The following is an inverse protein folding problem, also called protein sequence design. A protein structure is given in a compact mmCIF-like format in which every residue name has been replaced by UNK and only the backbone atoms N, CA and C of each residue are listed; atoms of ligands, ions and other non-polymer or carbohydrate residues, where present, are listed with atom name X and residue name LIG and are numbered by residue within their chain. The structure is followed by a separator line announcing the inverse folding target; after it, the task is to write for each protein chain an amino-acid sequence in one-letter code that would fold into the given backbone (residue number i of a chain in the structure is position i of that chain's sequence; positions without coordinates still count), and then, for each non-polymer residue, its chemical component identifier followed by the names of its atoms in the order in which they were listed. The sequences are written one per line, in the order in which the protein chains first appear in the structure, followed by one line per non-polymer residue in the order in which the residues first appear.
data_IF_482698344875
#
_entry.id   IF_482698344875
#
_cell.length_a   1.000
_cell.length_b   1.000
_cell.length_c   1.000
_cell.angle_alpha   90.00
_cell.angle_beta   90.00
_cell.angle_gamma   90.00
#
_symmetry.space_group_name_H-M   'P 1'
#
loop_
_entity.id
_entity.type
_entity.pdbx_description
1 polymer ?
#
# COMPACT_ATOMS: atom_id res chain seq x y z
N UNK A 1 28.21 -3.40 10.99
CA UNK A 1 27.53 -3.19 9.68
C UNK A 1 26.37 -3.05 9.96
N UNK A 2 25.49 -2.10 9.54
CA UNK A 2 23.79 -2.14 9.67
C UNK A 2 23.86 -2.90 7.75
N UNK A 3 23.54 -4.26 8.00
CA UNK A 3 22.63 -5.26 7.15
C UNK A 3 21.81 -5.15 6.14
N UNK A 4 22.01 -4.10 5.23
CA UNK A 4 20.95 -3.46 4.18
C UNK A 4 20.39 -4.83 3.57
N UNK A 5 19.33 -4.57 3.96
CA UNK A 5 18.33 -5.99 2.61
C UNK A 5 18.67 -5.53 1.23
N UNK A 6 19.40 -5.53 0.29
CA UNK A 6 20.01 -5.34 -1.01
C UNK A 6 18.79 -5.71 -2.14
N UNK A 7 18.53 -6.98 -1.77
CA UNK A 7 17.37 -7.75 -2.90
C UNK A 7 16.23 -6.83 -2.97
N UNK A 8 15.63 -6.10 -1.46
CA UNK A 8 14.27 -5.07 -1.47
C UNK A 8 14.89 -4.29 -2.33
N UNK A 9 16.09 -3.29 -2.35
CA UNK A 9 15.83 -2.17 -2.86
C UNK A 9 16.19 -2.33 -4.47
N UNK A 10 16.82 -3.71 -4.90
CA UNK A 10 16.56 -4.49 -6.11
C UNK A 10 15.21 -4.41 -6.71
N UNK A 11 14.62 -4.81 -6.12
CA UNK A 11 13.26 -5.30 -6.36
C UNK A 11 12.30 -4.16 -5.97
N UNK A 12 12.51 -3.11 -5.49
CA UNK A 12 11.94 -1.93 -5.49
C UNK A 12 12.16 -1.26 -6.42
N UNK A 13 13.20 -1.10 -7.29
CA UNK A 13 14.15 -0.34 -8.31
C UNK A 13 13.69 -0.94 -9.31
N UNK A 14 13.36 -2.44 -9.45
CA UNK A 14 13.12 -3.34 -10.53
C UNK A 14 11.72 -2.75 -10.90
N UNK A 15 10.57 -2.62 -9.80
CA UNK A 15 9.26 -2.47 -9.61
C UNK A 15 8.75 -0.62 -9.96
N UNK A 16 9.65 -0.03 -9.78
CA UNK A 16 9.37 1.41 -10.21
C UNK A 16 10.00 2.16 -11.79
N UNK A 17 11.10 1.15 -11.88
CA UNK A 17 11.17 0.81 -13.52
C UNK A 17 9.88 0.68 -14.13
N UNK A 18 9.49 -1.08 -13.98
CA UNK A 18 8.04 -1.26 -15.00
C UNK A 18 7.03 -0.45 -14.47
N UNK A 19 6.51 0.16 -13.24
CA UNK A 19 5.40 0.63 -13.09
C UNK A 19 5.34 2.26 -14.04
N UNK A 20 6.84 2.97 -13.81
CA UNK A 20 7.05 3.88 -14.86
C UNK A 20 6.47 3.58 -16.41
N UNK A 21 6.49 2.51 -16.89
CA UNK A 21 6.63 1.65 -18.31
C UNK A 21 4.83 1.34 -18.61
N UNK A 22 4.70 0.96 -17.01
CA UNK A 22 3.14 0.70 -17.42
C UNK A 22 2.14 1.90 -17.32
N UNK A 23 2.41 2.84 -16.39
CA UNK A 23 1.27 3.65 -16.30
C UNK A 23 1.55 4.55 -17.65
N UNK A 24 2.71 4.90 -18.38
CA UNK A 24 2.90 5.32 -19.27
C UNK A 24 2.13 4.61 -20.32
N UNK A 25 2.28 3.27 -20.10
CA UNK A 25 1.37 2.69 -21.51
C UNK A 25 -0.01 2.61 -21.07
N UNK A 26 -0.77 3.08 -19.92
CA UNK A 26 -1.90 3.14 -19.66
C UNK A 26 -2.78 4.47 -20.04
N UNK A 27 -1.90 5.26 -19.53
CA UNK A 27 -2.32 6.60 -19.90
C UNK A 27 -2.21 6.82 -21.15
N UNK A 28 -0.47 6.77 -21.61
CA UNK A 28 -0.71 7.43 -23.70
C UNK A 28 -1.45 6.56 -24.39
N UNK A 29 -1.44 5.19 -24.15
CA UNK A 29 -1.68 4.25 -25.11
C UNK A 29 -3.30 3.85 -25.41
N UNK A 30 -3.53 3.58 -23.98
CA UNK A 30 -5.10 3.25 -23.38
C UNK A 30 -5.70 4.45 -22.87
N UNK A 31 -5.48 5.58 -22.97
CA UNK A 31 -6.13 6.97 -22.33
C UNK A 31 -6.71 6.38 -21.10
N UNK A 32 -6.21 5.95 -19.99
CA UNK A 32 -7.17 4.75 -19.15
C UNK A 32 -7.99 4.89 -18.89
N UNK A 33 -8.68 4.39 -20.35
CA UNK A 33 -10.23 3.92 -20.69
C UNK A 33 -9.94 2.20 -20.59
N UNK A 34 -11.13 2.14 -19.56
CA UNK A 34 -11.06 0.72 -18.94
C UNK A 34 -11.83 0.13 -20.24
N UNK A 35 -13.23 0.76 -20.72
CA UNK A 35 -13.50 -0.16 -22.27
C UNK A 35 -12.60 -0.63 -23.24
N UNK A 36 -11.00 -0.08 -23.36
CA UNK A 36 -9.90 -0.54 -24.23
C UNK A 36 -9.76 -1.91 -23.82
N UNK A 37 -10.16 -2.22 -22.96
CA UNK A 37 -9.81 -4.31 -22.13
C UNK A 37 -10.87 -5.76 -22.93
N UNK A 38 -12.39 -4.71 -23.51
CA UNK A 38 -13.45 -5.40 -24.28
C UNK A 38 -12.86 -5.41 -25.52
N UNK A 39 -12.02 -5.00 -25.91
CA UNK A 39 -11.59 -5.12 -27.50
C UNK A 39 -10.54 -6.04 -27.71
N UNK A 40 -9.57 -5.57 -26.69
CA UNK A 40 -8.38 -6.31 -26.39
C UNK A 40 -8.78 -8.13 -26.74
N UNK A 41 -7.45 -8.60 -27.37
CA UNK A 41 -7.84 -10.25 -27.84
C UNK A 41 -7.14 -11.02 -26.56
N UNK A 42 -7.91 -12.07 -25.85
CA UNK A 42 -7.83 -12.43 -24.52
C UNK A 42 -6.51 -13.35 -24.56
N UNK A 43 -5.96 -13.54 -25.39
CA UNK A 43 -4.87 -14.06 -25.08
C UNK A 43 -3.15 -13.32 -25.04
N UNK A 44 -3.66 -12.06 -25.15
CA UNK A 44 -3.29 -10.70 -24.78
C UNK A 44 -2.91 -10.58 -23.24
N UNK A 45 -3.94 -11.00 -21.96
CA UNK A 45 -4.39 -11.19 -21.05
C UNK A 45 -3.81 -11.78 -20.63
N UNK A 46 -3.96 -13.04 -21.10
CA UNK A 46 -2.88 -14.68 -20.42
C UNK A 46 -1.04 -14.27 -21.21
N UNK A 47 -0.99 -13.69 -21.95
CA UNK A 47 1.10 -13.65 -22.00
C UNK A 47 1.15 -12.39 -21.32
N UNK A 48 0.16 -11.27 -21.02
CA UNK A 48 0.57 -10.69 -20.09
C UNK A 48 -0.32 -10.45 -18.54
N UNK A 49 -0.56 -11.62 -18.15
CA UNK A 49 -1.33 -11.87 -16.89
C UNK A 49 -0.24 -11.93 -16.06
N UNK A 50 0.86 -12.04 -16.21
CA UNK A 50 1.81 -12.18 -14.81
C UNK A 50 2.15 -10.46 -14.74
N UNK A 51 2.49 -9.83 -15.66
CA UNK A 51 2.17 -8.58 -16.24
C UNK A 51 1.30 -7.29 -15.34
N UNK A 52 -0.29 -7.95 -15.67
CA UNK A 52 -1.70 -7.29 -15.03
C UNK A 52 -1.64 -7.43 -13.63
N UNK A 53 -1.23 -8.63 -13.30
CA UNK A 53 -1.46 -9.45 -11.42
C UNK A 53 0.03 -8.56 -11.08
N UNK A 54 0.98 -8.09 -11.44
CA UNK A 54 2.11 -7.34 -10.76
C UNK A 54 1.82 -5.80 -10.72
N UNK A 55 0.91 -5.25 -11.98
CA UNK A 55 0.44 -4.16 -12.40
C UNK A 55 -0.50 -3.58 -10.81
N UNK A 56 -1.03 -4.19 -10.09
CA UNK A 56 -1.82 -3.81 -8.80
C UNK A 56 -0.66 -3.82 -7.41
N UNK A 57 0.66 -2.86 -7.66
CA UNK A 57 1.40 -2.78 -7.05
C UNK A 57 1.17 -2.37 -5.68
N UNK A 58 0.34 -1.15 -5.37
CA UNK A 58 0.60 -0.60 -3.89
C UNK A 58 0.31 -1.43 -3.11
N UNK A 59 -0.27 -2.54 -2.81
CA UNK A 59 -0.10 -3.65 -1.96
C UNK A 59 1.41 -3.91 -1.57
N UNK A 60 1.90 -4.42 -2.86
CA UNK A 60 3.10 -5.26 -2.98
C UNK A 60 4.76 -4.35 -2.41
N UNK A 61 4.17 -3.07 -2.52
CA UNK A 61 5.28 -2.08 -2.42
C UNK A 61 5.18 -1.89 -1.00
N UNK A 62 3.65 -1.83 -0.41
CA UNK A 62 3.83 -1.80 1.42
C UNK A 62 3.80 -2.80 1.85
N UNK A 63 3.91 -4.27 1.33
CA UNK A 63 4.75 -5.52 1.78
C UNK A 63 5.84 -5.36 1.83
N UNK A 64 6.84 -4.61 0.79
CA UNK A 64 8.17 -4.83 0.45
C UNK A 64 8.92 -3.28 1.73
N UNK A 65 8.08 -2.37 1.82
CA UNK A 65 7.86 -2.01 2.43
C UNK A 65 7.89 -1.70 4.31
N UNK A 66 6.92 -2.57 4.78
CA UNK A 66 6.96 -3.50 5.85
C UNK A 66 8.13 -3.96 6.14
N UNK A 67 8.23 -5.05 5.23
CA UNK A 67 9.48 -5.99 5.18
C UNK A 67 10.61 -5.01 5.81
N UNK A 68 10.98 -4.35 4.95
CA UNK A 68 12.52 -3.58 5.01
C UNK A 68 12.41 -2.39 6.69
N UNK A 69 10.75 -2.18 7.04
CA UNK A 69 10.84 -1.02 8.10
C UNK A 69 11.24 -1.80 9.02
N UNK A 70 9.60 -3.02 9.74
CA UNK A 70 10.07 -4.15 10.44
C UNK A 70 11.64 -4.92 10.76
N UNK A 71 12.09 -5.19 9.52
CA UNK A 71 13.34 -5.94 9.72
C UNK A 71 14.38 -4.93 10.67
N UNK A 72 14.60 -3.80 9.90
CA UNK A 72 15.66 -2.89 10.25
C UNK A 72 15.12 -2.51 11.93
N UNK A 73 14.06 -2.15 12.20
CA UNK A 73 13.58 -1.55 13.75
C UNK A 73 13.72 -2.50 14.96
N UNK A 74 13.45 -3.90 13.84
CA UNK A 74 13.81 -5.25 15.03
C UNK A 74 15.32 -5.01 15.41
N UNK A 75 16.34 -5.48 14.14
CA UNK A 75 17.55 -5.09 14.40
C UNK A 75 18.08 -4.62 15.43
N UNK A 76 17.55 -3.02 15.26
CA UNK A 76 18.14 -1.93 15.85
C UNK A 76 17.57 -2.11 17.27
N UNK A 77 16.39 -2.38 17.51
CA UNK A 77 15.86 -2.53 19.22
C UNK A 77 16.36 -3.73 19.90
N UNK A 78 16.69 -4.18 19.29
CA UNK A 78 17.49 -5.92 20.07
C UNK A 78 18.86 -5.50 21.15
N UNK A 79 18.98 -4.06 20.62
CA UNK A 79 20.24 -3.61 21.32
C UNK A 79 19.94 -3.22 22.38
N UNK A 80 18.41 -2.63 22.72
CA UNK A 80 17.96 -1.89 23.92
C UNK A 80 16.46 -2.79 24.26
N UNK A 81 16.74 -4.27 23.94
CA UNK A 81 15.78 -5.31 24.79
C UNK A 81 15.77 -5.22 26.10
N UNK A 82 16.59 -4.98 27.00
CA UNK A 82 16.64 -5.11 28.71
C UNK A 82 16.94 -3.49 28.64
N UNK A 83 16.89 -2.30 28.06
CA UNK A 83 16.29 -1.02 28.49
C UNK A 83 15.00 -0.68 28.43
N UNK A 84 14.64 -0.19 29.54
CA UNK A 84 13.20 0.59 30.06
C UNK A 84 13.42 1.90 29.71
N UNK A 85 14.56 2.49 29.39
CA UNK A 85 14.48 4.21 29.38
C UNK A 85 15.13 4.63 27.92
N UNK A 86 14.11 5.62 27.62
CA UNK A 86 14.20 5.88 25.81
C UNK A 86 15.40 6.83 26.06
N UNK A 87 16.22 6.44 25.35
CA UNK A 87 18.11 6.92 25.47
C UNK A 87 17.54 7.98 24.11
N UNK A 88 18.38 9.19 24.21
CA UNK A 88 18.80 10.28 23.16
C UNK A 88 18.21 9.45 21.36
N UNK A 89 19.37 8.60 21.44
CA UNK A 89 19.82 7.33 20.09
C UNK A 89 18.24 6.86 19.56
N UNK A 90 17.23 5.75 21.00
CA UNK A 90 16.52 5.48 20.67
C UNK A 90 15.56 6.06 20.09
N UNK A 91 15.41 7.29 21.07
CA UNK A 91 14.49 8.17 20.46
C UNK A 91 14.57 8.74 19.00
N UNK A 92 15.78 9.23 18.38
CA UNK A 92 16.45 9.67 17.08
C UNK A 92 15.58 8.56 15.96
N UNK A 93 15.81 6.97 16.65
CA UNK A 93 15.64 6.07 15.48
C UNK A 93 14.13 5.84 15.63
N UNK A 94 13.23 5.89 16.96
CA UNK A 94 11.95 5.52 17.08
C UNK A 94 11.19 7.20 16.02
N UNK A 95 11.77 8.19 16.37
CA UNK A 95 10.88 9.50 15.48
C UNK A 95 11.79 8.99 14.04
N UNK A 96 12.72 8.76 13.62
CA UNK A 96 13.26 9.09 12.35
C UNK A 96 12.51 7.69 11.67
N UNK A 97 11.53 7.04 11.74
CA UNK A 97 10.57 5.69 11.24
C UNK A 97 9.01 6.74 11.21
N UNK A 98 9.03 7.50 12.31
CA UNK A 98 7.70 8.51 11.68
C UNK A 98 7.95 9.47 11.16
N UNK A 99 9.04 10.41 11.15
CA UNK A 99 9.38 11.50 10.16
C UNK A 99 9.62 10.63 8.95
N UNK A 100 10.39 9.80 8.75
CA UNK A 100 9.94 9.24 7.09
C UNK A 100 8.49 9.24 6.68
N UNK A 101 7.70 8.05 7.34
CA UNK A 101 6.46 8.05 6.77
C UNK A 101 5.42 9.16 6.54
N UNK A 102 5.99 10.20 7.55
CA UNK A 102 5.20 11.46 7.19
C UNK A 102 5.66 12.15 6.02
N UNK A 103 7.10 12.34 5.67
CA UNK A 103 7.46 12.37 4.38
C UNK A 103 6.78 12.09 3.41
N UNK A 104 6.76 10.70 3.19
CA UNK A 104 6.19 9.95 2.43
C UNK A 104 4.37 10.30 2.58
N UNK A 105 3.69 10.81 3.13
CA UNK A 105 2.56 11.20 2.97
C UNK A 105 2.61 12.74 2.63
N UNK A 106 3.53 13.45 2.36
CA UNK A 106 3.73 14.70 2.21
C UNK A 106 4.10 14.74 0.69
N UNK A 107 5.07 14.05 0.49
CA UNK A 107 5.50 13.32 -0.96
C UNK A 107 4.34 12.97 -1.65
N UNK A 108 3.51 12.38 -1.48
CA UNK A 108 1.85 11.62 -2.02
C UNK A 108 1.01 13.06 -2.47
N UNK A 109 1.16 14.11 -1.55
CA UNK A 109 0.70 15.57 -1.38
C UNK A 109 1.11 15.94 -3.12
N UNK A 110 2.45 15.74 -3.16
CA UNK A 110 3.08 17.07 -3.54
C UNK A 110 2.74 16.06 -5.11
N UNK A 111 3.26 14.54 -4.84
CA UNK A 111 2.80 14.11 -6.36
C UNK A 111 1.43 14.16 -6.88
N UNK A 112 0.27 14.03 -6.02
CA UNK A 112 -1.23 14.60 -6.34
C UNK A 112 -1.39 15.52 -6.82
N UNK A 113 -0.86 16.66 -6.39
CA UNK A 113 -1.05 18.18 -6.87
C UNK A 113 0.23 18.18 -7.94
N UNK A 114 1.06 17.60 -8.52
CA UNK A 114 2.03 18.10 -9.59
C UNK A 114 1.94 16.93 -10.81
N UNK A 115 2.34 15.45 -10.61
CA UNK A 115 3.14 14.72 -11.11
C UNK A 115 2.25 13.42 -11.10
N UNK A 116 0.98 13.12 -10.64
CA UNK A 116 0.40 12.26 -11.01
C UNK A 116 -0.67 12.14 -12.28
N UNK A 117 -0.85 11.01 -12.83
CA UNK A 117 -1.21 10.91 -14.52
C UNK A 117 -2.84 11.19 -14.41
N UNK A 118 -3.17 11.28 -15.28
CA UNK A 118 -4.88 11.53 -15.49
C UNK A 118 -5.72 10.34 -14.89
N UNK A 119 -6.73 10.45 -13.75
CA UNK A 119 -7.29 9.46 -13.30
C UNK A 119 -8.82 9.75 -12.60
N UNK A 120 -9.47 8.59 -12.76
CA UNK A 120 -10.86 8.82 -12.64
C UNK A 120 -11.39 8.37 -11.18
N UNK A 121 -11.93 9.53 -10.85
CA UNK A 121 -12.13 9.87 -9.54
C UNK A 121 -13.49 10.20 -8.91
N UNK A 122 -14.32 9.89 -8.43
CA UNK A 122 -15.98 10.04 -7.77
C UNK A 122 -16.86 10.72 -9.14
N UNK A 123 -16.96 9.77 -9.99
CA UNK A 123 -17.12 10.16 -11.87
C UNK A 123 -16.63 10.89 -12.75
N UNK A 124 -15.75 11.92 -12.33
CA UNK A 124 -14.87 12.64 -12.86
C UNK A 124 -13.51 12.17 -13.59
N UNK A 125 -12.76 12.26 -14.19
CA UNK A 125 -11.32 12.41 -14.56
C UNK A 125 -10.76 13.63 -14.35
N UNK A 126 -9.62 13.50 -13.41
CA UNK A 126 -9.01 14.48 -12.96
C UNK A 126 -7.69 14.30 -13.14
N UNK A 127 -6.90 15.63 -13.26
CA UNK A 127 -5.46 15.81 -13.70
C UNK A 127 -4.46 16.76 -13.16
N UNK A 128 -3.39 16.70 -12.98
CA UNK A 128 -2.63 17.38 -11.93
C UNK A 128 -1.50 18.39 -12.93
N UNK A 129 -1.35 19.19 -12.16
CA UNK A 129 -1.11 20.88 -13.06
C UNK A 129 0.09 20.53 -13.68
N UNK A 130 1.01 19.84 -13.41
CA UNK A 130 2.29 19.60 -14.52
C UNK A 130 2.05 18.80 -15.59
N UNK A 131 1.62 17.37 -15.49
CA UNK A 131 1.17 16.22 -16.37
C UNK A 131 -0.02 16.32 -16.92
N UNK A 132 -0.78 17.71 -16.44
CA UNK A 132 -2.12 17.77 -17.56
C UNK A 132 -1.61 19.02 -18.37
N UNK A 133 -0.56 20.17 -17.65
CA UNK A 133 0.16 21.09 -18.91
C UNK A 133 0.54 20.37 -19.79
N UNK A 134 1.34 19.39 -19.75
CA UNK A 134 2.09 18.95 -20.71
C UNK A 134 0.95 18.34 -21.98
N UNK A 135 0.56 17.05 -20.85
CA UNK A 135 -0.72 16.73 -21.85
C UNK A 135 -1.98 17.40 -22.72
N UNK A 136 -2.33 18.40 -22.23
CA UNK A 136 -3.32 19.50 -22.67
C UNK A 136 -2.68 20.89 -23.72
N UNK A 137 -1.53 20.96 -23.44
CA UNK A 137 -0.69 22.20 -24.25
C UNK A 137 -1.33 23.55 -22.81
N UNK A 138 -1.94 23.52 -22.21
CA UNK A 138 -2.73 24.48 -21.48
C UNK A 138 -2.87 24.25 -20.00
N UNK A 139 -2.77 25.54 -19.05
CA UNK A 139 -3.23 24.99 -17.58
C UNK A 139 -4.68 24.39 -17.79
N UNK A 140 -4.42 22.83 -16.67
CA UNK A 140 -5.56 22.20 -16.18
C UNK A 140 -6.47 22.50 -15.44
N UNK A 141 -7.55 21.87 -15.67
CA UNK A 141 -8.84 22.47 -14.89
C UNK A 141 -8.43 21.70 -13.36
N UNK A 142 -7.61 22.45 -12.46
CA UNK A 142 -7.38 21.27 -10.91
C UNK A 142 -8.15 22.03 -9.83
N UNK A 143 -8.64 20.24 -9.72
CA UNK A 143 -9.40 20.43 -8.42
C UNK A 143 -9.27 19.53 -7.21
N UNK A 144 -9.06 20.38 -6.13
CA UNK A 144 -8.88 19.56 -4.88
C UNK A 144 -9.31 18.59 -4.62
N UNK A 145 -10.28 18.24 -5.16
CA UNK A 145 -10.79 16.55 -5.07
C UNK A 145 -10.29 15.46 -5.35
N UNK A 146 -9.22 16.12 -6.47
CA UNK A 146 -7.98 14.72 -6.57
C UNK A 146 -7.43 14.55 -5.51
N UNK A 147 -6.73 15.53 -4.46
CA UNK A 147 -6.07 15.38 -3.18
C UNK A 147 -6.53 13.86 -2.34
N UNK A 148 -8.24 13.47 -2.07
CA UNK A 148 -8.55 12.60 -1.48
C UNK A 148 -8.60 11.22 -2.61
N UNK A 149 -8.03 11.50 -3.63
CA UNK A 149 -7.15 10.04 -4.17
C UNK A 149 -5.99 9.83 -3.10
N UNK A 150 -6.23 8.28 -3.11
CA UNK A 150 -5.00 8.04 -2.20
C UNK A 150 -4.25 6.38 -3.22
N UNK A 151 -2.96 7.94 -3.53
CA UNK A 151 -1.79 7.21 -4.64
C UNK A 151 -0.73 5.70 -3.59
N UNK A 152 0.15 5.33 -4.53
CA UNK A 152 0.85 4.20 -3.79
C UNK A 152 1.47 4.87 -2.60
N UNK A 153 1.64 5.86 -2.64
CA UNK A 153 3.20 6.63 -2.06
C UNK A 153 2.10 7.02 -0.56
N UNK A 154 0.70 7.48 -0.73
CA UNK A 154 0.16 7.68 0.70
C UNK A 154 -0.44 6.50 1.37
N UNK A 155 -0.44 4.96 0.51
CA UNK A 155 -0.89 4.35 1.29
C UNK A 155 0.48 3.57 1.71
N UNK A 156 1.83 3.59 0.97
CA UNK A 156 2.93 3.07 2.13
C UNK A 156 3.46 4.21 3.04
N UNK A 157 3.10 5.43 3.14
CA UNK A 157 3.23 6.12 4.06
C UNK A 157 2.52 6.08 5.18
N UNK A 158 1.48 5.91 5.09
CA UNK A 158 -0.22 5.90 6.31
C UNK A 158 0.32 4.16 6.79
N UNK A 159 0.33 3.22 5.78
CA UNK A 159 0.68 2.01 6.50
C UNK A 159 1.98 1.64 7.09
N UNK A 160 3.09 2.49 6.82
CA UNK A 160 4.41 2.37 7.66
C UNK A 160 4.14 3.25 8.89
N UNK A 161 3.58 4.12 9.15
CA UNK A 161 3.14 4.74 10.23
C UNK A 161 2.64 3.86 11.38
N UNK A 162 1.34 3.57 10.99
CA UNK A 162 0.36 2.75 12.12
C UNK A 162 1.67 1.31 12.21
N UNK A 163 2.30 0.96 11.24
CA UNK A 163 3.01 -0.88 11.11
C UNK A 163 4.19 0.30 12.67
N UNK A 164 4.86 0.99 12.24
CA UNK A 164 5.95 1.83 13.54
C UNK A 164 5.15 2.06 14.70
N UNK A 165 4.06 2.85 14.98
CA UNK A 165 3.45 2.61 16.53
C UNK A 165 3.10 1.37 16.94
N UNK A 166 2.86 0.29 16.45
CA UNK A 166 2.24 -1.16 16.52
C UNK A 166 3.46 -1.50 16.95
N UNK A 167 4.90 -1.55 16.33
CA UNK A 167 6.14 -2.29 16.46
C UNK A 167 6.92 -1.25 17.98
N UNK A 168 6.49 -0.34 17.90
CA UNK A 168 6.84 0.68 19.00
C UNK A 168 5.96 0.06 19.97
N UNK A 169 4.55 -0.17 20.14
CA UNK A 169 3.79 -0.77 21.33
C UNK A 169 4.28 -1.81 21.81
N UNK A 170 4.52 -3.14 20.55
CA UNK A 170 5.16 -4.27 21.39
C UNK A 170 6.86 -4.37 21.96
N UNK A 171 7.54 -3.25 21.52
CA UNK A 171 8.52 -3.28 22.29
C UNK A 171 8.72 -2.57 23.63
N UNK A 172 7.62 -1.28 23.31
CA UNK A 172 7.83 -1.01 24.96
C UNK A 172 7.03 -2.13 26.17
N UNK A 173 5.89 -3.36 25.74
CA UNK A 173 5.45 -4.18 26.22
C UNK A 173 6.77 -5.55 26.19
N UNK A 174 8.32 -4.97 25.50
CA UNK A 174 8.84 -6.46 25.08
C UNK A 174 8.23 -7.62 24.77
N UNK A 175 7.25 -7.63 24.11
CA UNK A 175 6.50 -8.29 23.65
C UNK A 175 7.24 -8.83 22.04
N UNK A 176 7.43 -7.76 21.40
CA UNK A 176 8.26 -7.47 20.05
C UNK A 176 9.31 -8.64 19.94
N UNK A 177 9.99 -9.07 21.00
CA UNK A 177 10.83 -10.32 20.75
C UNK A 177 10.87 -11.85 21.26
N UNK A 178 9.13 -11.65 21.58
CA UNK A 178 8.51 -13.15 22.13
C UNK A 178 8.13 -13.35 20.55
N UNK A 179 8.68 -13.87 19.65
CA UNK A 179 8.39 -14.02 18.36
C UNK A 179 6.88 -15.12 17.78
N UNK A 180 6.55 -16.25 19.04
CA UNK A 180 4.67 -16.56 18.81
C UNK A 180 4.22 -15.21 19.11
N UNK A 181 4.60 -14.95 19.99
CA UNK A 181 3.14 -13.28 20.38
C UNK A 181 2.70 -12.07 19.22
N UNK A 182 4.22 -11.84 18.92
CA UNK A 182 4.84 -10.63 17.82
C UNK A 182 4.26 -11.48 16.43
N UNK A 183 4.16 -12.57 15.51
CA UNK A 183 3.60 -13.04 14.82
C UNK A 183 2.19 -13.00 14.76
N UNK A 184 1.38 -13.74 15.67
CA UNK A 184 0.04 -13.64 16.24
C UNK A 184 -0.58 -12.54 15.82
N UNK A 185 0.45 -11.58 16.67
CA UNK A 185 -0.41 -9.82 16.49
C UNK A 185 -0.21 -9.65 15.14
N UNK A 186 0.59 -9.65 14.74
CA UNK A 186 1.15 -8.78 13.24
C UNK A 186 -0.02 -8.90 12.40
N UNK A 187 0.16 -10.67 11.90
CA UNK A 187 -0.55 -11.84 10.95
C UNK A 187 -2.24 -11.46 11.84
N UNK A 188 -2.88 -11.29 13.07
CA UNK A 188 -4.00 -11.29 13.47
C UNK A 188 -4.68 -9.89 13.03
N UNK A 189 -4.20 -8.51 13.10
CA UNK A 189 -3.93 -6.96 12.59
C UNK A 189 -4.26 -7.67 10.83
N UNK A 190 -3.33 -8.19 9.91
CA UNK A 190 -3.77 -8.47 8.88
C UNK A 190 -4.83 -8.76 8.29
N UNK A 191 -5.22 -9.87 8.77
CA UNK A 191 -6.20 -10.18 8.61
C UNK A 191 -7.70 -9.69 9.13
N UNK A 192 -7.12 -9.27 10.18
CA UNK A 192 -8.69 -8.17 10.74
C UNK A 192 -8.88 -7.41 9.58
N UNK A 193 -7.38 -7.01 9.21
CA UNK A 193 -7.61 -5.76 8.23
C UNK A 193 -8.56 -5.91 7.12
N UNK A 194 -7.85 -7.03 6.65
CA UNK A 194 -8.50 -7.84 5.68
C UNK A 194 -9.55 -7.93 5.26
N UNK A 195 -9.95 -8.71 6.37
CA UNK A 195 -11.33 -9.48 6.35
C UNK A 195 -12.61 -8.47 6.83
N UNK A 196 -12.10 -6.93 7.51
CA UNK A 196 -13.06 -6.01 8.10
C UNK A 196 -12.88 -4.58 7.18
N UNK A 197 -11.79 -4.42 6.06
CA UNK A 197 -11.79 -3.40 5.16
C UNK A 197 -13.36 -3.49 4.06
N UNK A 198 -13.78 -4.39 3.98
CA UNK A 198 -14.65 -4.20 3.05
C UNK A 198 -16.30 -3.74 3.77
N UNK A 199 -16.53 -4.05 4.76
CA UNK A 199 -17.31 -3.80 5.76
C UNK A 199 -17.20 -2.02 5.88
N UNK A 200 -16.01 -1.77 6.54
CA UNK A 200 -15.76 -0.45 6.93
C UNK A 200 -16.21 0.14 5.64
N UNK A 201 -15.50 -0.49 4.39
CA UNK A 201 -15.82 0.90 3.14
C UNK A 201 -17.12 0.80 2.51
N UNK A 202 -18.05 -0.24 2.75
CA UNK A 202 -19.42 -0.55 2.36
C UNK A 202 -20.36 0.49 3.56
N UNK A 203 -20.00 0.70 4.52
CA UNK A 203 -20.34 1.32 6.18
C UNK A 203 -20.19 2.86 5.48
N UNK A 204 -18.99 3.75 4.71
CA UNK A 204 -18.42 4.96 5.11
C UNK A 204 -18.18 5.41 4.23
N UNK A 205 -18.05 4.40 2.63
CA UNK A 205 -17.69 5.35 1.27
C UNK A 205 -18.56 6.03 0.85
N UNK A 206 -20.15 6.25 1.23
CA UNK A 206 -20.64 6.95 0.95
C UNK A 206 -20.91 7.90 1.71
N UNK A 207 -20.51 7.98 2.86
CA UNK A 207 -20.68 9.28 3.70
C UNK A 207 -19.34 9.95 3.35
N UNK A 208 -17.94 9.21 2.78
CA UNK A 208 -17.16 10.03 2.69
C UNK A 208 -17.07 10.90 1.42
N UNK A 209 -17.80 10.52 0.27
CA UNK A 209 -18.34 10.98 -0.80
C UNK A 209 -19.18 12.29 -0.54
N UNK A 210 -19.69 11.97 0.25
CA UNK A 210 -21.18 12.71 0.78
C UNK A 210 -20.30 14.03 1.54
N UNK A 211 -19.22 13.46 2.11
CA UNK A 211 -18.33 14.90 2.83
C UNK A 211 -17.10 15.86 1.77
N UNK A 212 -17.34 15.02 0.69
CA UNK A 212 -16.66 15.71 -0.23
C UNK A 212 -16.85 16.64 -1.15
N UNK A 213 -18.45 16.05 -1.57
CA UNK A 213 -19.45 16.51 -2.35
C UNK A 213 -20.05 18.06 -1.37
N UNK A 214 -20.00 17.93 -0.01
CA UNK A 214 -20.66 18.83 1.08
C UNK A 214 -19.76 19.78 1.42
N UNK A 215 -18.46 19.64 0.88
CA UNK A 215 -16.79 20.54 1.34
C UNK A 215 -16.65 20.26 2.43
N UNK A 216 -17.13 19.20 3.70
CA UNK A 216 -16.69 18.88 4.64
C UNK A 216 -15.24 18.41 4.84
N UNK A 217 -14.23 19.48 4.58
CA UNK A 217 -13.05 18.77 4.30
C UNK A 217 -12.46 18.33 5.36
N UNK A 218 -12.87 18.42 6.41
CA UNK A 218 -12.15 17.51 8.02
C UNK A 218 -12.54 16.92 8.41
N UNK A 219 -13.91 16.13 7.72
CA UNK A 219 -14.38 15.02 8.13
C UNK A 219 -14.15 14.22 6.65
N UNK A 220 -13.77 14.71 5.85
CA UNK A 220 -13.24 14.15 4.08
C UNK A 220 -11.64 13.34 4.31
N UNK A 221 -11.16 14.52 4.75
CA UNK A 221 -9.58 14.07 5.44
C UNK A 221 -9.65 13.28 6.08
N UNK A 222 -10.05 13.09 7.28
CA UNK A 222 -10.30 12.06 8.62
C UNK A 222 -10.65 10.69 8.19
N UNK A 223 -11.51 10.95 6.66
CA UNK A 223 -12.24 9.53 6.19
C UNK A 223 -11.01 9.11 5.40
N UNK A 224 -10.71 9.89 4.51
CA UNK A 224 -9.50 9.68 3.47
C UNK A 224 -8.04 9.22 4.66
N UNK A 225 -7.60 9.23 5.56
CA UNK A 225 -6.72 8.72 6.41
C UNK A 225 -7.02 7.55 6.97
N UNK A 226 -8.30 7.03 7.03
CA UNK A 226 -9.04 5.71 7.92
C UNK A 226 -9.13 4.79 7.04
N UNK A 227 -9.60 4.83 5.63
CA UNK A 227 -10.60 4.62 4.57
C UNK A 227 -8.90 4.15 3.66
N UNK A 228 -8.56 4.90 3.09
CA UNK A 228 -7.60 4.99 2.04
C UNK A 228 -6.25 3.59 2.06
N UNK A 229 -5.90 3.43 2.90
CA UNK A 229 -4.62 2.70 3.77
C UNK A 229 -5.87 1.28 3.68
N UNK A 230 -6.75 0.96 3.95
CA UNK A 230 -7.67 -0.28 4.68
C UNK A 230 -8.43 -0.80 3.05
N UNK A 231 -7.46 -1.58 2.66
CA UNK A 231 -6.15 -2.69 2.60
C UNK A 231 -5.27 -2.76 2.82
N UNK A 232 -4.56 -2.22 1.93
CA UNK A 232 -3.09 -2.03 1.71
C UNK A 232 -2.29 -2.30 3.00
N UNK A 233 -2.94 -1.71 4.27
CA UNK A 233 -2.09 -1.79 5.61
C UNK A 233 -1.62 -2.98 5.66
N UNK A 234 -2.94 -3.98 5.57
CA UNK A 234 -2.65 -5.23 5.55
C UNK A 234 -1.63 -6.01 5.37
N UNK A 235 -1.16 -6.11 4.13
CA UNK A 235 0.03 -6.27 3.26
C UNK A 235 1.56 -5.67 4.04
N UNK A 236 1.26 -4.74 4.93
CA UNK A 236 2.30 -4.27 5.42
C UNK A 236 2.57 -4.82 6.80
N UNK A 237 1.86 -4.95 7.65
CA UNK A 237 1.67 -5.82 8.92
C UNK A 237 2.28 -7.15 7.75
N UNK A 238 1.90 -7.89 7.10
CA UNK A 238 2.19 -9.27 6.50
C UNK A 238 3.87 -8.90 6.05
N UNK A 239 4.25 -8.24 5.40
CA UNK A 239 5.66 -7.86 5.44
C UNK A 239 6.25 -7.53 6.70
N UNK A 240 6.20 -7.33 7.65
CA UNK A 240 6.13 -7.03 8.88
C UNK A 240 6.55 -8.53 9.69
N UNK A 241 6.10 -9.15 9.34
CA UNK A 241 6.00 -10.99 9.17
C UNK A 241 7.32 -10.96 9.03
N UNK A 242 7.75 -11.20 8.01
CA UNK A 242 8.82 -11.78 6.92
C UNK A 242 9.63 -11.06 7.34
N UNK A 243 9.80 -9.51 7.69
CA UNK A 243 10.89 -8.73 8.27
C UNK A 243 11.77 -9.14 9.61
N UNK A 244 10.76 -9.40 10.29
CA UNK A 244 11.05 -9.85 11.30
C UNK A 244 11.53 -11.30 11.65
N UNK A 245 10.88 -12.24 10.14
CA UNK A 245 11.40 -13.88 10.56
C UNK A 245 13.20 -13.79 9.91
N UNK A 246 13.41 -12.76 8.78
CA UNK A 246 14.78 -12.60 8.43
C UNK A 246 15.87 -12.08 9.70
N UNK A 247 15.40 -10.61 10.16
CA UNK A 247 15.92 -10.57 11.43
C UNK A 247 16.15 -11.57 12.55
N UNK A 248 15.39 -12.40 12.50
CA UNK A 248 15.81 -13.79 13.51
C UNK A 248 16.53 -14.88 13.08
N UNK A 249 17.03 -14.88 11.92
CA UNK A 249 17.35 -15.76 10.80
C UNK A 249 16.53 -17.09 10.98
N UNK A 250 15.71 -16.79 11.02
CA UNK A 250 14.45 -18.03 10.52
C UNK A 250 15.25 -18.85 8.67
N UNK A 251 15.40 -19.98 9.16
CA UNK A 251 15.30 -20.95 7.99
C UNK A 251 14.73 -20.33 6.53
N UNK A 252 15.06 -20.06 5.65
CA UNK A 252 14.92 -19.59 4.89
C UNK A 252 13.79 -20.58 4.10
N UNK A 253 14.03 -21.83 4.27
CA UNK A 253 12.92 -22.76 3.61
C UNK A 253 11.73 -23.01 4.34
N UNK A 254 11.70 -22.42 5.64
CA UNK A 254 9.85 -22.26 6.34
C UNK A 254 9.61 -20.90 6.14
N UNK A 255 10.32 -19.75 5.56
CA UNK A 255 10.11 -18.91 5.37
C UNK A 255 9.48 -18.76 3.66
N UNK A 256 9.89 -19.15 2.60
CA UNK A 256 9.39 -19.89 1.77
C UNK A 256 8.07 -20.42 2.04
N UNK A 257 8.25 -21.78 2.70
CA UNK A 257 6.86 -22.17 2.32
C UNK A 257 5.87 -21.37 3.40
N UNK A 258 5.73 -20.50 3.85
CA UNK A 258 4.73 -19.30 4.44
C UNK A 258 4.25 -18.62 3.68
N UNK A 259 5.24 -18.20 2.88
CA UNK A 259 5.21 -17.14 1.97
C UNK A 259 3.86 -17.83 0.30
N UNK A 260 4.72 -19.11 0.26
CA UNK A 260 3.68 -20.08 -0.72
C UNK A 260 2.37 -20.32 -0.21
N UNK A 261 2.22 -20.95 0.88
CA UNK A 261 1.25 -21.14 1.87
C UNK A 261 0.11 -19.77 1.63
N UNK A 262 0.54 -18.55 2.09
CA UNK A 262 -0.21 -17.22 1.93
C UNK A 262 -0.37 -17.13 0.59
N UNK A 263 0.28 -16.79 -0.40
CA UNK A 263 0.46 -16.64 -1.92
C UNK A 263 -0.65 -17.58 -2.33
N UNK A 264 -0.98 -18.72 -2.05
CA UNK A 264 -1.96 -19.66 -2.53
C UNK A 264 -3.03 -19.37 -2.02
N UNK A 265 -3.37 -19.40 -1.19
CA UNK A 265 -4.56 -19.16 0.02
C UNK A 265 -4.92 -17.56 -1.09
N UNK A 266 -4.46 -16.68 -0.60
CA UNK A 266 -5.03 -15.59 -1.65
C UNK A 266 -5.47 -15.38 -2.89
N UNK A 267 -4.74 -16.21 -3.84
CA UNK A 267 -4.90 -17.06 -5.17
C UNK A 267 -6.57 -17.07 -5.49
N UNK A 268 -6.44 -18.56 -4.14
CA UNK A 268 -7.78 -19.31 -3.66
C UNK A 268 -8.71 -18.72 -3.50
N UNK A 269 -8.82 -17.37 -2.55
CA UNK A 269 -9.48 -17.02 -1.93
C UNK A 269 -10.08 -15.87 -3.44
N UNK A 270 -9.27 -15.72 -4.15
CA UNK A 270 -9.52 -14.38 -4.93
C UNK A 270 -10.65 -15.06 -6.12
N UNK A 271 -10.13 -16.19 -6.53
CA UNK A 271 -10.69 -17.48 -7.26
C UNK A 271 -12.10 -17.84 -6.48
N UNK A 272 -11.74 -17.84 -5.73
CA UNK A 272 -13.50 -18.38 -4.88
C UNK A 272 -14.40 -16.89 -4.90
N UNK A 273 -13.82 -15.67 -4.13
CA UNK A 273 -14.56 -14.45 -4.65
C UNK A 273 -14.93 -14.09 -6.03
N UNK A 274 -14.39 -14.24 -7.18
CA UNK A 274 -14.86 -13.80 -8.34
C UNK A 274 -15.81 -14.92 -8.73
N UNK A 275 -15.44 -16.29 -8.41
CA UNK A 275 -16.77 -17.20 -8.76
C UNK A 275 -18.08 -17.27 -8.16
N UNK A 276 -18.02 -16.62 -6.66
CA UNK A 276 -19.38 -16.77 -5.90
C UNK A 276 -19.98 -15.16 -6.32
N UNK A 277 -19.38 -13.91 -6.84
CA UNK A 277 -19.86 -12.66 -6.63
C UNK A 277 -19.99 -12.56 -7.89
N UNK A 278 -19.72 -13.35 -9.43
CA UNK A 278 -19.60 -12.94 -10.58
C UNK A 278 -18.55 -11.97 -11.21
N UNK A 279 -18.22 -11.31 -10.30
CA UNK A 279 -17.16 -10.21 -10.45
C UNK A 279 -16.13 -10.26 -11.86
N UNK A 280 -16.73 -9.41 -12.70
CA UNK A 280 -15.23 -9.87 -14.04
C UNK A 280 -14.07 -8.94 -14.14
N UNK A 281 -13.56 -9.16 -14.50
CA UNK A 281 -12.13 -8.87 -14.86
C UNK A 281 -11.86 -7.25 -14.72
N UNK A 282 -13.51 -7.14 -16.10
CA UNK A 282 -12.87 -5.43 -15.82
C UNK A 282 -13.27 -4.50 -14.69
N UNK A 283 -14.35 -5.19 -13.81
CA UNK A 283 -14.58 -4.61 -12.57
C UNK A 283 -13.45 -4.45 -11.50
N UNK A 284 -12.65 -4.93 -11.70
CA UNK A 284 -11.38 -4.84 -10.83
C UNK A 284 -10.62 -3.72 -11.48
N UNK A 285 -10.66 -3.52 -12.73
CA UNK A 285 -9.34 -2.29 -13.15
C UNK A 285 -10.58 -0.79 -13.51
N UNK A 286 -11.56 -0.95 -12.52
CA UNK A 286 -12.33 0.43 -12.53
C UNK A 286 -12.34 0.41 -10.78
N UNK A 287 -10.45 1.06 -10.73
CA UNK A 287 -10.66 1.23 -9.16
C UNK A 287 -10.85 3.05 -9.00
N UNK A 288 -11.51 3.10 -7.49
CA UNK A 288 -11.97 2.26 -6.75
C UNK A 288 -13.54 1.84 -7.01
N UNK A 289 -13.43 0.52 -6.90
CA UNK A 289 -15.06 0.13 -7.07
C UNK A 289 -15.37 0.40 -5.37
N UNK A 290 -16.47 0.99 -4.89
CA UNK A 290 -16.99 1.50 -4.20
C UNK A 290 -17.45 -0.33 -3.42
N UNK A 291 -16.48 -0.91 -2.61
CA UNK A 291 -16.42 -2.48 -1.74
C UNK A 291 -17.43 -1.86 -0.57
#
# INVERSE_FOLDING_TARGET
MKRRLMYIDCLRGFFIVYILWLHAFNAVVYNNNPQSIENANPWIFIIFAPLVILATWAPIFVMLSGTAHAYTMHQNLLKYKDTSRITPELNRLLLGGLVNSFLLICYSFINMTFFHHRMPFNGRFYETLITGFIWKGSAPDFSIDILFYTDALGNIGISLFFLHLTLYALWRTGELFDRRYTFRILTGIALTLLFISPTIHHALDDIFHQAIQEERWGLAWLLKFALGPLPNMAYGYLGAVFGIALSERIELSKIRGYGFGLGFSFVMLAGCLMGTYGLKPVEFAQSPLPF
#
